data_IF_174357713892
#
_entry.id   IF_174357713892
#
_cell.length_a   1.000
_cell.length_b   1.000
_cell.length_c   1.000
_cell.angle_alpha   90.00
_cell.angle_beta   90.00
_cell.angle_gamma   90.00
#
_symmetry.space_group_name_H-M   'P 1'
#
loop_
_entity.id
_entity.type
_entity.pdbx_description
1 polymer ?
#
# COMPACT_ATOMS: atom_id res chain seq x y z
N UNK A 1 10.79 8.48 -39.84
CA UNK A 1 10.89 8.19 -38.49
C UNK A 1 9.94 9.24 -37.67
N UNK A 2 8.94 8.28 -37.37
CA UNK A 2 8.06 8.90 -36.22
C UNK A 2 8.14 9.97 -35.03
N UNK A 3 8.55 11.06 -34.78
CA UNK A 3 8.55 11.58 -33.52
C UNK A 3 7.81 11.22 -32.27
N UNK A 4 8.17 10.04 -31.34
CA UNK A 4 7.35 9.81 -30.15
C UNK A 4 7.43 11.31 -29.09
N UNK A 5 5.67 11.83 -29.96
CA UNK A 5 5.40 12.83 -28.80
C UNK A 5 5.08 12.19 -27.32
N UNK A 6 6.62 12.90 -26.68
CA UNK A 6 5.87 12.15 -25.06
C UNK A 6 4.81 13.08 -25.15
N UNK A 7 3.70 12.59 -23.98
CA UNK A 7 2.49 13.54 -23.65
C UNK A 7 3.01 14.54 -22.32
N UNK A 8 3.08 15.69 -22.70
CA UNK A 8 3.23 16.61 -21.99
C UNK A 8 2.80 16.54 -20.44
N UNK A 9 3.45 16.02 -19.10
CA UNK A 9 2.92 16.26 -17.76
C UNK A 9 1.47 17.08 -17.87
N UNK A 10 1.00 18.00 -18.51
CA UNK A 10 -0.11 18.80 -18.68
C UNK A 10 -0.96 17.39 -19.01
N UNK A 11 -1.07 16.78 -20.15
CA UNK A 11 -1.41 15.81 -21.27
C UNK A 11 -2.19 14.87 -20.25
N UNK A 12 -0.95 14.39 -19.49
CA UNK A 12 -1.51 13.37 -18.26
C UNK A 12 -1.98 13.44 -17.14
N UNK A 13 -1.82 14.80 -16.21
CA UNK A 13 -2.28 14.89 -15.24
C UNK A 13 -4.26 15.25 -15.95
N UNK A 14 -4.24 15.86 -16.97
CA UNK A 14 -5.79 15.76 -17.81
C UNK A 14 -6.11 14.47 -17.85
N UNK A 15 -5.46 13.51 -18.70
CA UNK A 15 -6.05 12.02 -18.43
C UNK A 15 -6.32 11.34 -17.14
N UNK A 16 -5.49 11.71 -16.59
CA UNK A 16 -5.48 11.04 -15.11
C UNK A 16 -6.70 12.13 -14.17
N UNK A 17 -6.68 13.07 -14.55
CA UNK A 17 -8.25 14.08 -13.87
C UNK A 17 -9.39 13.15 -14.44
N UNK A 18 -9.68 12.87 -15.86
CA UNK A 18 -11.09 12.36 -16.29
C UNK A 18 -11.02 10.96 -16.09
N UNK A 19 -10.08 10.46 -16.03
CA UNK A 19 -9.90 8.65 -15.93
C UNK A 19 -10.77 8.72 -14.36
N UNK A 20 -10.29 9.83 -12.83
CA UNK A 20 -10.57 9.51 -12.07
C UNK A 20 -11.77 10.38 -11.76
N UNK A 21 -12.49 10.89 -12.09
CA UNK A 21 -13.58 11.47 -12.59
C UNK A 21 -15.01 10.27 -12.66
N UNK A 22 -14.53 9.57 -13.88
CA UNK A 22 -15.11 8.37 -14.52
C UNK A 22 -15.77 7.44 -13.46
N UNK A 23 -14.02 7.11 -12.78
CA UNK A 23 -13.99 5.99 -11.72
C UNK A 23 -15.05 6.74 -10.59
N UNK A 24 -15.12 7.78 -10.11
CA UNK A 24 -15.52 8.83 -8.96
C UNK A 24 -17.13 8.63 -9.20
N UNK A 25 -17.85 8.55 -10.83
CA UNK A 25 -19.12 8.54 -10.91
C UNK A 25 -19.30 7.66 -10.98
N UNK A 26 -18.90 6.22 -11.61
CA UNK A 26 -19.48 4.82 -11.33
C UNK A 26 -19.05 4.58 -9.81
N UNK A 27 -18.54 4.51 -9.20
CA UNK A 27 -18.63 4.67 -7.71
C UNK A 27 -20.07 5.01 -6.82
N UNK A 28 -20.12 6.13 -7.20
CA UNK A 28 -21.21 7.11 -6.77
C UNK A 28 -22.78 6.43 -7.38
N UNK A 29 -22.58 6.04 -8.89
CA UNK A 29 -23.71 5.69 -9.35
C UNK A 29 -23.76 4.04 -8.76
N UNK A 30 -23.21 3.28 -8.66
CA UNK A 30 -23.34 1.83 -8.16
C UNK A 30 -23.27 2.30 -6.29
N UNK A 31 -23.29 3.06 -5.36
CA UNK A 31 -23.59 3.56 -4.12
C UNK A 31 -22.32 2.21 -3.46
N UNK A 32 -21.03 2.49 -4.59
CA UNK A 32 -19.91 1.79 -3.98
C UNK A 32 -19.19 2.79 -2.99
N UNK A 33 -18.36 2.16 -2.06
CA UNK A 33 -17.63 2.85 -1.10
C UNK A 33 -16.38 3.23 -1.81
N UNK A 34 -16.02 4.84 -1.37
CA UNK A 34 -15.08 5.53 -2.15
C UNK A 34 -13.56 4.79 -1.45
N UNK A 35 -12.49 4.41 -2.42
CA UNK A 35 -11.07 4.15 -1.92
C UNK A 35 -10.22 4.76 -0.65
N UNK A 36 -9.74 4.50 0.02
CA UNK A 36 -9.14 4.93 0.90
C UNK A 36 -7.78 3.85 1.55
N UNK A 37 -6.81 4.87 2.68
CA UNK A 37 -6.27 4.02 2.70
C UNK A 37 -6.51 3.79 4.20
N UNK A 38 -7.64 4.23 4.70
CA UNK A 38 -8.15 3.41 6.30
C UNK A 38 -8.58 2.40 6.52
N UNK A 39 -8.92 1.59 7.58
CA UNK A 39 -8.87 0.28 7.69
C UNK A 39 -9.90 -0.36 7.25
N UNK A 40 -11.55 0.71 6.99
CA UNK A 40 -12.75 0.14 6.56
C UNK A 40 -12.79 0.66 5.44
N UNK A 41 -11.92 0.56 4.78
CA UNK A 41 -11.62 0.53 3.25
C UNK A 41 -11.86 -0.45 2.10
N UNK A 42 -12.75 -0.58 1.36
CA UNK A 42 -12.92 -1.89 0.31
C UNK A 42 -12.00 -2.72 0.05
N UNK A 43 -11.83 -4.29 0.58
CA UNK A 43 -11.09 -4.81 0.26
C UNK A 43 -11.16 -5.32 -1.16
N UNK A 44 -12.01 -5.06 -2.65
CA UNK A 44 -11.94 -5.46 -3.51
C UNK A 44 -13.01 -4.19 -3.50
N UNK A 45 -12.31 -3.98 -5.08
CA UNK A 45 -12.45 -2.65 -5.84
C UNK A 45 -12.58 -3.10 -7.37
N UNK A 46 -13.89 -2.84 -7.72
CA UNK A 46 -14.27 -2.82 -9.07
C UNK A 46 -12.84 -2.46 -10.40
N UNK A 47 -12.89 -3.47 -11.32
CA UNK A 47 -11.57 -3.43 -12.56
C UNK A 47 -11.69 -2.06 -12.72
N UNK A 48 -10.98 -0.86 -12.01
CA UNK A 48 -10.90 0.37 -13.04
C UNK A 48 -9.58 0.80 -13.65
N UNK A 49 -9.52 1.22 -15.16
CA UNK A 49 -8.45 1.62 -16.02
C UNK A 49 -7.20 2.28 -15.07
N UNK A 50 -6.09 1.20 -14.95
CA UNK A 50 -4.92 1.66 -14.08
C UNK A 50 -4.26 2.14 -14.75
N UNK A 51 -4.24 1.93 -16.23
CA UNK A 51 -3.08 2.48 -16.99
C UNK A 51 -2.48 3.39 -17.00
N UNK A 52 -3.48 5.24 -16.68
CA UNK A 52 -2.98 6.24 -16.62
C UNK A 52 -2.46 6.48 -15.31
N UNK A 53 -2.39 6.08 -14.24
CA UNK A 53 -2.09 6.30 -13.14
C UNK A 53 -0.03 5.81 -13.15
N UNK A 54 0.08 4.83 -13.74
CA UNK A 54 1.10 3.56 -13.67
C UNK A 54 1.91 4.17 -14.86
N UNK A 55 1.25 4.81 -16.04
CA UNK A 55 1.64 4.90 -17.10
C UNK A 55 2.57 6.87 -16.25
N UNK A 56 1.88 7.75 -15.63
CA UNK A 56 2.31 9.08 -15.61
C UNK A 56 3.57 8.40 -13.54
N UNK A 57 3.37 7.38 -13.28
CA UNK A 57 4.42 7.09 -11.88
C UNK A 57 5.64 6.97 -12.82
N UNK A 58 5.44 5.84 -13.82
CA UNK A 58 6.33 6.03 -14.84
C UNK A 58 7.15 6.89 -15.80
N UNK A 59 6.55 8.17 -16.16
CA UNK A 59 6.97 8.98 -16.68
C UNK A 59 7.88 9.94 -15.94
N UNK A 60 7.33 10.21 -14.71
CA UNK A 60 7.74 11.27 -13.42
C UNK A 60 9.20 10.37 -12.63
N UNK A 61 9.12 8.67 -12.26
CA UNK A 61 10.43 8.37 -11.81
C UNK A 61 11.53 8.78 -13.15
N UNK A 62 11.17 8.40 -14.17
CA UNK A 62 12.74 8.56 -15.16
C UNK A 62 13.17 7.20 -15.37
N UNK A 63 14.03 6.91 -16.70
CA UNK A 63 13.97 5.90 -16.80
C UNK A 63 15.78 5.52 -16.72
N UNK A 64 16.26 5.93 -15.12
CA UNK A 64 17.42 5.71 -14.17
C UNK A 64 16.96 5.45 -12.85
N UNK A 65 16.36 6.37 -12.89
CA UNK A 65 15.22 6.05 -11.36
C UNK A 65 14.13 4.91 -11.24
N UNK A 66 13.76 4.18 -12.52
CA UNK A 66 12.89 3.50 -13.05
C UNK A 66 13.75 2.01 -12.60
N UNK A 67 14.60 1.91 -13.80
CA UNK A 67 15.80 0.89 -13.26
C UNK A 67 16.10 0.91 -12.06
N UNK A 68 16.38 1.96 -11.29
CA UNK A 68 16.58 1.30 -9.56
C UNK A 68 15.86 0.99 -8.76
N UNK A 69 14.31 1.48 -9.13
CA UNK A 69 13.14 0.94 -8.47
C UNK A 69 12.68 -0.71 -8.96
N UNK A 70 12.91 -0.99 -10.15
CA UNK A 70 13.11 -2.67 -10.92
C UNK A 70 13.42 -3.35 -10.10
N UNK A 71 15.14 -2.68 -9.76
CA UNK A 71 16.30 -3.42 -8.63
C UNK A 71 16.12 -3.63 -7.58
N UNK A 72 15.57 -2.37 -6.75
CA UNK A 72 15.13 -2.19 -5.42
C UNK A 72 13.59 -2.99 -5.33
N UNK A 73 12.78 -3.19 -5.92
CA UNK A 73 11.24 -3.84 -5.77
C UNK A 73 10.92 -5.47 -5.01
N UNK A 74 12.11 -5.97 -5.59
CA UNK A 74 12.87 -7.59 -4.99
C UNK A 74 12.84 -7.17 -3.77
N UNK A 75 12.62 -6.22 -2.93
CA UNK A 75 13.27 -6.24 -1.47
C UNK A 75 11.81 -5.99 -1.03
N UNK A 76 10.97 -5.03 -1.66
CA UNK A 76 9.38 -5.33 -0.96
C UNK A 76 8.68 -6.50 -0.80
N UNK A 77 8.71 -7.76 -1.19
CA UNK A 77 8.34 -9.04 -1.12
C UNK A 77 9.13 -9.15 0.15
N UNK A 78 10.72 -8.79 0.71
CA UNK A 78 11.30 -9.12 1.95
C UNK A 78 10.96 -8.92 2.97
N UNK A 79 9.72 -7.37 3.21
CA UNK A 79 9.16 -7.06 4.11
C UNK A 79 8.08 -7.97 4.41
N UNK A 80 7.72 -8.34 3.77
CA UNK A 80 5.93 -9.64 3.73
C UNK A 80 7.19 -10.53 4.74
N UNK A 81 8.17 -10.94 4.14
CA UNK A 81 8.60 -12.47 4.38
C UNK A 81 9.19 -12.17 5.86
N UNK A 82 9.09 -11.57 6.71
CA UNK A 82 9.46 -10.89 8.02
C UNK A 82 8.07 -11.22 9.19
N UNK A 83 7.46 -10.95 8.15
CA UNK A 83 5.82 -10.62 9.15
C UNK A 83 5.17 -12.21 9.46
N UNK A 84 5.90 -12.98 8.41
CA UNK A 84 5.09 -14.29 8.52
C UNK A 84 5.65 -15.32 9.13
N UNK A 85 6.92 -15.38 9.23
CA UNK A 85 7.97 -16.23 10.31
C UNK A 85 7.25 -15.88 11.98
N UNK A 86 7.60 -14.48 12.12
CA UNK A 86 7.40 -13.78 13.69
C UNK A 86 5.72 -13.46 14.24
N UNK A 87 5.20 -13.86 13.40
CA UNK A 87 3.47 -13.48 13.52
C UNK A 87 3.13 -12.14 14.12
N UNK A 88 3.37 -11.56 13.32
CA UNK A 88 3.96 -10.30 13.75
C UNK A 88 2.62 -9.52 13.63
N UNK A 89 1.87 -9.74 12.21
CA UNK A 89 -0.11 -9.44 12.30
C UNK A 89 -0.63 -9.35 13.32
N UNK A 90 -0.61 -10.93 13.25
CA UNK A 90 -2.02 -11.41 14.11
C UNK A 90 -1.47 -11.17 15.48
N UNK A 91 -0.06 -10.43 15.97
CA UNK A 91 -0.11 -10.50 17.05
C UNK A 91 -0.53 -8.36 17.37
N UNK A 92 -0.88 -8.15 16.60
CA UNK A 92 -1.96 -6.60 16.57
C UNK A 92 -3.27 -6.68 16.42
N UNK A 93 -3.99 -6.26 17.09
CA UNK A 93 -5.66 -6.56 17.22
C UNK A 93 -5.89 -5.40 15.98
N UNK A 94 -7.04 -6.10 15.77
CA UNK A 94 -7.85 -5.26 14.62
C UNK A 94 -8.07 -4.28 14.82
N UNK A 95 -8.85 -3.60 16.08
CA UNK A 95 -9.40 -2.22 16.49
C UNK A 95 -8.98 -2.17 17.29
N UNK A 96 -7.26 -2.13 17.74
CA UNK A 96 -6.96 -1.57 18.80
C UNK A 96 -5.49 -1.23 17.97
N UNK A 97 -4.87 0.45 18.73
CA UNK A 97 -3.52 0.68 18.54
C UNK A 97 -2.60 -0.39 19.84
N UNK A 98 -1.42 -0.78 19.25
CA UNK A 98 -0.83 -1.29 20.96
C UNK A 98 0.73 -0.87 20.57
N UNK A 99 1.28 -0.84 21.57
CA UNK A 99 2.63 -0.26 21.64
C UNK A 99 3.68 -1.20 20.95
N UNK A 100 4.91 -0.68 20.40
CA UNK A 100 5.96 -1.93 20.14
C UNK A 100 6.07 -2.66 20.86
N UNK A 101 6.55 -2.10 22.10
CA UNK A 101 7.00 -3.13 23.22
C UNK A 101 5.68 -4.48 23.47
N UNK A 102 4.81 -4.16 23.56
CA UNK A 102 3.26 -5.63 23.63
C UNK A 102 3.58 -6.32 22.52
N UNK A 103 3.71 -5.41 20.98
CA UNK A 103 4.03 -6.83 20.19
C UNK A 103 5.05 -7.30 19.92
N UNK A 104 6.33 -6.75 20.30
CA UNK A 104 7.62 -7.20 20.98
C UNK A 104 7.44 -8.41 21.75
N UNK A 105 6.81 -8.13 23.15
CA UNK A 105 6.68 -9.03 24.09
C UNK A 105 5.49 -10.13 23.30
N UNK A 106 4.88 -10.26 22.53
CA UNK A 106 4.06 -11.07 21.94
C UNK A 106 4.40 -12.11 20.88
N UNK A 107 5.35 -11.61 20.07
CA UNK A 107 6.31 -12.31 18.71
C UNK A 107 7.59 -12.73 19.42
N UNK A 108 7.66 -12.34 20.44
CA UNK A 108 9.26 -13.02 21.06
C UNK A 108 10.25 -12.22 21.01
N UNK A 109 9.80 -11.01 20.10
CA UNK A 109 11.23 -10.20 18.52
C UNK A 109 12.07 -9.07 19.58
N UNK A 110 13.20 -8.61 19.19
CA UNK A 110 14.01 -7.28 19.89
C UNK A 110 12.67 -6.34 19.46
N UNK A 111 12.95 -5.66 20.72
CA UNK A 111 12.03 -4.10 19.49
C UNK A 111 12.22 -3.48 18.79
N UNK A 112 13.68 -2.90 18.71
CA UNK A 112 14.64 -2.04 17.48
C UNK A 112 13.62 -2.97 16.27
N UNK A 113 14.57 -4.40 15.81
CA UNK A 113 14.24 -5.15 14.89
C UNK A 113 12.78 -5.12 14.91
N UNK A 114 11.51 -5.27 15.60
CA UNK A 114 10.32 -5.23 15.16
C UNK A 114 10.20 -3.88 14.91
N UNK A 115 10.65 -2.46 15.15
CA UNK A 115 10.27 -1.51 14.85
C UNK A 115 10.46 -1.00 13.32
N UNK A 116 12.03 -1.68 12.84
CA UNK A 116 12.37 -1.94 11.62
C UNK A 116 11.91 -2.61 10.56
N UNK A 117 11.26 -3.29 11.04
CA UNK A 117 10.10 -4.01 9.98
C UNK A 117 8.98 -3.32 10.11
N UNK A 118 8.43 -3.44 11.21
CA UNK A 118 7.23 -2.32 11.26
C UNK A 118 7.27 -0.90 10.40
N UNK A 119 8.15 -0.58 10.64
CA UNK A 119 8.44 0.83 9.31
C UNK A 119 8.34 0.39 7.97
N UNK A 120 9.36 -0.46 7.73
CA UNK A 120 9.59 -1.08 6.29
C UNK A 120 8.18 -1.36 5.93
N UNK A 121 7.55 -2.15 6.53
CA UNK A 121 6.33 -2.50 5.99
C UNK A 121 5.64 -1.27 5.90
N UNK A 122 5.06 -0.15 6.82
CA UNK A 122 4.64 0.95 6.45
C UNK A 122 5.24 1.66 5.07
N UNK A 123 6.34 1.37 4.83
CA UNK A 123 6.95 2.25 3.67
C UNK A 123 6.08 1.16 2.16
N UNK A 124 5.87 0.26 2.59
CA UNK A 124 4.83 -0.51 1.29
C UNK A 124 3.67 -0.47 1.98
N UNK A 125 2.95 0.56 2.37
CA UNK A 125 1.65 0.97 2.70
C UNK A 125 0.81 -0.25 3.53
N UNK A 126 1.83 -0.89 4.37
CA UNK A 126 1.38 -1.80 5.45
C UNK A 126 1.40 -1.32 6.60
N UNK A 127 -0.24 -1.30 7.72
CA UNK A 127 0.05 -0.94 9.48
C UNK A 127 0.17 0.41 8.67
N UNK A 128 0.33 1.37 10.32
CA UNK A 128 -0.20 2.42 10.34
C UNK A 128 0.60 2.96 11.70
N UNK A 129 1.37 4.26 12.08
CA UNK A 129 1.42 4.65 13.07
C UNK A 129 0.98 5.74 13.56
N UNK A 130 -0.30 5.45 14.33
CA UNK A 130 -1.58 6.91 14.42
C UNK A 130 -1.10 7.72 15.74
N UNK A 131 -0.06 7.57 16.56
CA UNK A 131 0.71 8.34 17.70
C UNK A 131 1.96 7.44 17.35
N UNK A 132 2.92 7.91 18.15
CA UNK A 132 4.16 7.90 18.44
C UNK A 132 4.42 6.62 19.30
N UNK A 133 5.38 5.49 19.04
CA UNK A 133 5.46 4.55 19.79
C UNK A 133 4.32 3.40 19.68
N UNK A 134 3.11 3.48 18.93
CA UNK A 134 2.08 3.20 18.54
C UNK A 134 1.99 2.22 17.33
N UNK A 135 1.19 0.93 17.08
CA UNK A 135 0.89 0.22 15.48
C UNK A 135 -0.07 0.10 16.02
N UNK A 136 -0.84 0.11 14.66
CA UNK A 136 -2.51 -0.31 14.16
C UNK A 136 -2.47 -0.93 13.26
N UNK A 137 -3.31 -1.64 12.56
CA UNK A 137 -3.23 -2.01 10.63
C UNK A 137 -4.15 -0.78 10.33
N UNK A 138 -3.83 -1.22 9.29
CA UNK A 138 -4.87 -0.21 8.23
C UNK A 138 -5.74 -1.14 7.26
N UNK A 139 -6.37 -1.04 6.11
CA UNK A 139 -7.17 -1.80 5.13
C UNK A 139 -6.20 -2.86 4.64
N UNK A 140 -4.78 -2.98 3.65
CA UNK A 140 -4.09 -3.65 3.89
C UNK A 140 -3.85 -4.71 4.42
N UNK A 141 -3.29 -4.07 5.88
CA UNK A 141 -2.12 -5.07 6.55
C UNK A 141 -4.03 -5.80 7.50
N UNK A 142 -4.92 -5.53 7.64
CA UNK A 142 -5.79 -6.40 7.91
C UNK A 142 -6.27 -7.08 7.26
N UNK A 143 -6.25 -7.45 6.24
CA UNK A 143 -6.26 -8.58 5.03
C UNK A 143 -5.23 -9.44 5.73
N UNK A 144 -4.14 -9.43 5.85
CA UNK A 144 -2.99 -10.23 6.00
C UNK A 144 -3.64 -11.10 7.11
N UNK A 145 -3.98 -10.90 8.05
CA UNK A 145 -4.80 -11.83 9.15
C UNK A 145 -6.30 -12.32 8.55
N UNK A 146 -6.58 -11.98 7.59
CA UNK A 146 -7.60 -12.41 6.94
C UNK A 146 -8.04 -14.01 6.92
N UNK A 147 -8.43 -15.03 6.53
CA UNK A 147 -8.55 -16.25 5.77
C UNK A 147 -8.62 -15.94 4.13
N UNK A 148 -9.03 -14.64 3.74
CA UNK A 148 -9.55 -14.77 2.01
C UNK A 148 -8.00 -14.46 1.71
N UNK A 149 -6.87 -14.60 1.78
CA UNK A 149 -5.76 -14.10 1.28
C UNK A 149 -4.88 -15.15 1.07
N UNK A 150 -5.11 -16.58 1.68
CA UNK A 150 -4.35 -17.74 2.18
C UNK A 150 -5.12 -19.05 1.10
N UNK A 151 -5.61 -18.34 -0.08
CA UNK A 151 -6.33 -19.34 -1.30
C UNK A 151 -5.15 -19.20 -1.97
#
# INVERSE_FOLDING_TARGET
MSTCSSPILVDLATRISQATEQVNAFLVANDYPQPSFDRDAPAVFPEAPADACQTMCGALVGPAEHLRWLACRCHDMSSLRWLYPFNIAPAIPLYRAVSYSEVAATAQADENRLKSVLRLAMTNGLFCEPRPGFVAHNAASALVTSPTLND
#
